data_IF_032752164336
#
_entry.id   IF_032752164336
#
_cell.length_a   1.000
_cell.length_b   1.000
_cell.length_c   1.000
_cell.angle_alpha   90.00
_cell.angle_beta   90.00
_cell.angle_gamma   90.00
#
_symmetry.space_group_name_H-M   'P 1'
#
loop_
_entity.id
_entity.type
_entity.pdbx_description
1 polymer ?
#
# COMPACT_ATOMS: atom_id res chain seq x y z
N UNK A 1 -3.58 4.27 46.30
CA UNK A 1 -2.28 3.05 45.17
C UNK A 1 -3.70 2.90 44.73
N UNK A 2 -3.60 3.87 43.13
CA UNK A 2 -4.58 3.30 41.77
C UNK A 2 -4.24 2.84 40.85
N UNK A 3 -4.82 2.05 40.83
CA UNK A 3 -4.85 0.74 39.36
C UNK A 3 -5.09 1.40 38.05
N UNK A 4 -4.01 0.83 37.38
CA UNK A 4 -4.45 0.96 36.08
C UNK A 4 -3.02 -0.58 35.43
N UNK A 5 -4.11 -1.50 34.82
CA UNK A 5 -4.83 -1.74 34.14
C UNK A 5 -4.83 -1.53 32.80
N UNK A 6 -3.87 -1.32 32.15
CA UNK A 6 -3.76 -1.54 30.62
C UNK A 6 -3.81 -2.86 29.60
N UNK A 7 -4.55 -3.37 30.00
CA UNK A 7 -5.25 -4.89 29.12
C UNK A 7 -5.28 -4.22 27.78
N UNK A 8 -4.99 -5.19 26.75
CA UNK A 8 -5.29 -5.22 24.99
C UNK A 8 -4.75 -4.53 24.40
N UNK A 9 -3.76 -4.66 23.87
CA UNK A 9 -3.52 -4.08 22.47
C UNK A 9 -4.08 -5.62 22.35
N UNK A 10 -5.22 -6.17 21.20
CA UNK A 10 -5.29 -7.56 20.94
C UNK A 10 -5.10 -7.52 19.35
N UNK A 11 -4.40 -7.33 18.77
CA UNK A 11 -3.51 -7.74 17.63
C UNK A 11 -2.33 -7.80 17.44
N UNK A 12 -2.25 -9.56 16.68
CA UNK A 12 -1.78 -10.29 16.68
C UNK A 12 -0.69 -10.98 17.97
N UNK A 13 -1.05 -9.98 18.56
CA UNK A 13 0.12 -9.98 20.35
C UNK A 13 0.06 -10.98 21.01
N UNK A 14 -1.17 -12.13 21.12
CA UNK A 14 -0.92 -13.47 21.21
C UNK A 14 -0.17 -14.65 20.25
N UNK A 15 1.00 -14.93 21.32
CA UNK A 15 2.37 -15.29 19.95
C UNK A 15 2.40 -16.75 19.99
N UNK A 16 0.83 -16.50 18.65
CA UNK A 16 0.39 -17.96 17.93
C UNK A 16 0.73 -17.87 16.97
N UNK A 17 1.77 -18.71 16.36
CA UNK A 17 2.06 -19.16 15.04
C UNK A 17 1.16 -18.98 14.21
N UNK A 18 -0.02 -19.41 14.25
CA UNK A 18 -1.34 -19.44 13.71
C UNK A 18 -1.48 -17.85 13.36
N UNK A 19 -1.80 -17.24 14.00
CA UNK A 19 -2.44 -15.59 14.19
C UNK A 19 -1.43 -14.93 13.16
N UNK A 20 0.07 -15.13 12.96
CA UNK A 20 0.77 -14.94 12.33
C UNK A 20 1.12 -15.14 10.75
N UNK A 21 0.53 -16.86 10.75
CA UNK A 21 0.35 -17.34 9.69
C UNK A 21 -1.12 -16.90 8.69
N UNK A 22 -1.77 -16.44 9.45
CA UNK A 22 -3.25 -15.65 8.77
C UNK A 22 -2.91 -14.57 8.27
N UNK A 23 -1.81 -13.88 8.94
CA UNK A 23 -1.39 -12.18 8.29
C UNK A 23 -0.33 -12.26 7.47
N UNK A 24 0.26 -13.29 7.24
CA UNK A 24 1.25 -13.53 5.96
C UNK A 24 0.05 -13.86 4.30
N UNK A 25 -0.69 -14.66 5.11
CA UNK A 25 -1.60 -15.23 4.31
C UNK A 25 -2.37 -14.12 3.78
N UNK A 26 -2.79 -13.32 4.83
CA UNK A 26 -3.84 -11.97 3.80
C UNK A 26 -2.97 -10.99 3.38
N UNK A 27 -1.46 -10.31 3.65
CA UNK A 27 -1.08 -9.54 3.10
C UNK A 27 -0.60 -9.98 1.46
N UNK A 28 -0.29 -11.40 1.50
CA UNK A 28 0.04 -12.05 0.10
C UNK A 28 -1.22 -11.90 -0.64
N UNK A 29 -2.14 -12.01 0.11
CA UNK A 29 -3.58 -11.90 -0.63
C UNK A 29 -4.03 -10.49 -1.16
N UNK A 30 -3.66 -9.81 -0.34
CA UNK A 30 -4.57 -8.28 -0.13
C UNK A 30 -3.52 -7.73 -1.18
N UNK A 31 -1.92 -7.86 -1.39
CA UNK A 31 -1.54 -7.02 -2.45
C UNK A 31 -1.24 -7.61 -3.97
N UNK A 32 -1.84 -9.30 -3.87
CA UNK A 32 -2.45 -9.54 -5.41
C UNK A 32 -3.21 -8.88 -5.67
N UNK A 33 -4.24 -8.40 -5.01
CA UNK A 33 -5.09 -7.70 -5.23
C UNK A 33 -4.61 -6.05 -5.54
N UNK A 34 -4.11 -5.43 -4.77
CA UNK A 34 -3.86 -4.15 -5.29
C UNK A 34 -2.66 -4.02 -6.14
N UNK A 35 -2.00 -5.00 -6.74
CA UNK A 35 -1.25 -5.02 -7.66
C UNK A 35 -1.93 -5.42 -9.24
N UNK A 36 -3.48 -6.07 -9.00
CA UNK A 36 -4.04 -6.42 -10.29
C UNK A 36 -4.88 -5.27 -10.57
N UNK A 37 -5.21 -4.46 -9.26
CA UNK A 37 -5.75 -2.76 -9.71
C UNK A 37 -4.83 -1.38 -10.40
N UNK A 38 -3.73 -1.85 -9.58
CA UNK A 38 -2.27 -0.99 -10.32
C UNK A 38 -2.18 -0.95 -11.95
N UNK A 39 -1.92 -2.18 -12.00
CA UNK A 39 -1.69 -3.17 -13.33
C UNK A 39 -2.97 -2.24 -14.62
N UNK A 40 -4.49 -2.54 -13.69
CA UNK A 40 -5.46 -1.86 -14.56
C UNK A 40 -5.61 -0.26 -14.31
N UNK A 41 -5.24 0.43 -13.88
CA UNK A 41 -4.91 1.87 -13.77
C UNK A 41 -3.75 2.34 -14.54
N UNK A 42 -3.00 1.58 -14.53
CA UNK A 42 -1.53 1.87 -15.42
C UNK A 42 -1.79 1.62 -16.79
N UNK A 43 -3.00 0.63 -17.07
CA UNK A 43 -2.92 0.37 -18.63
C UNK A 43 -4.22 1.53 -18.90
N UNK A 44 -5.04 1.76 -18.29
CA UNK A 44 -5.79 3.43 -18.86
C UNK A 44 -5.20 4.30 -18.62
N UNK A 45 -4.36 4.49 -17.89
CA UNK A 45 -3.36 6.00 -17.87
C UNK A 45 -2.67 5.93 -19.10
N UNK A 46 -1.92 4.81 -19.37
CA UNK A 46 -1.25 4.21 -20.81
C UNK A 46 -2.08 4.71 -21.99
N UNK A 47 -3.19 4.12 -21.81
CA UNK A 47 -4.40 4.58 -23.00
C UNK A 47 -4.67 6.03 -23.10
N UNK A 48 -4.73 6.90 -22.05
CA UNK A 48 -5.30 8.41 -22.22
C UNK A 48 -3.96 9.17 -23.27
N UNK A 49 -2.18 8.70 -22.58
CA UNK A 49 -1.39 8.92 -23.14
C UNK A 49 -1.32 9.21 -24.65
N UNK A 50 -2.00 8.00 -25.42
CA UNK A 50 -1.73 7.48 -26.81
C UNK A 50 -3.21 7.98 -27.41
N UNK A 51 -4.61 8.01 -26.56
CA UNK A 51 -5.41 8.91 -27.70
C UNK A 51 -5.30 9.94 -27.86
N UNK A 52 -5.72 9.85 -29.51
CA UNK A 52 -5.72 11.28 -30.02
C UNK A 52 -6.82 12.15 -30.13
N UNK A 53 -8.32 11.39 -29.66
CA UNK A 53 -9.78 12.36 -30.02
C UNK A 53 -9.59 12.50 -28.18
N UNK A 54 -9.79 13.92 -28.06
CA UNK A 54 -10.04 14.70 -26.87
C UNK A 54 -11.20 14.47 -26.23
N UNK A 55 -11.91 14.12 -26.51
CA UNK A 55 -13.37 14.10 -25.74
C UNK A 55 -13.87 12.21 -25.16
N UNK A 56 -12.91 11.26 -26.45
CA UNK A 56 -12.78 10.02 -25.59
C UNK A 56 -11.53 10.02 -23.90
N UNK A 57 -10.47 10.41 -24.61
CA UNK A 57 -9.48 11.12 -23.67
C UNK A 57 -10.15 11.45 -22.21
N UNK A 58 -11.02 11.87 -22.09
CA UNK A 58 -11.78 13.00 -21.64
C UNK A 58 -12.80 12.02 -20.39
N UNK A 59 -13.29 11.11 -21.39
CA UNK A 59 -13.98 9.67 -20.88
C UNK A 59 -13.41 8.82 -19.84
N UNK A 60 -12.16 8.62 -20.45
CA UNK A 60 -10.93 7.50 -20.12
C UNK A 60 -10.67 8.23 -18.39
N UNK A 61 -10.37 9.82 -18.54
CA UNK A 61 -9.80 10.01 -17.56
C UNK A 61 -10.55 10.45 -16.33
N UNK A 62 -11.97 10.37 -16.49
CA UNK A 62 -12.89 9.88 -15.56
C UNK A 62 -13.68 8.93 -15.20
N UNK A 63 -13.14 7.69 -15.71
CA UNK A 63 -13.59 6.41 -15.37
C UNK A 63 -11.91 6.33 -14.31
N UNK A 64 -10.46 6.43 -15.05
CA UNK A 64 -9.56 6.26 -14.30
C UNK A 64 -9.66 6.88 -12.45
N UNK A 65 -10.63 7.82 -12.86
CA UNK A 65 -10.58 9.09 -11.45
C UNK A 65 -11.54 8.39 -10.99
N UNK A 66 -12.90 7.55 -10.98
CA UNK A 66 -13.28 6.56 -10.39
C UNK A 66 -12.71 5.40 -9.76
N UNK A 67 -12.21 4.61 -10.11
CA UNK A 67 -11.41 3.57 -10.46
C UNK A 67 -10.11 3.85 -9.13
N UNK A 68 -9.47 4.62 -9.50
CA UNK A 68 -8.51 5.05 -8.30
C UNK A 68 -8.74 5.56 -7.42
N UNK A 69 -10.35 6.48 -7.11
CA UNK A 69 -10.82 6.58 -5.84
C UNK A 69 -11.45 5.30 -5.09
N UNK A 70 -11.71 4.06 -5.86
CA UNK A 70 -11.41 2.81 -5.03
C UNK A 70 -10.79 2.17 -4.66
N UNK A 71 -9.27 1.98 -5.54
CA UNK A 71 -8.39 1.91 -5.39
C UNK A 71 -7.38 2.13 -3.81
N UNK A 72 -7.65 3.36 -3.75
CA UNK A 72 -7.18 4.32 -2.54
C UNK A 72 -7.84 3.75 -1.17
N UNK A 73 -9.14 3.68 -1.13
CA UNK A 73 -10.26 2.93 -0.19
C UNK A 73 -9.56 1.82 0.06
N UNK A 74 -9.15 0.73 -1.11
CA UNK A 74 -8.55 -0.24 -0.74
C UNK A 74 -6.78 -0.47 -0.07
N UNK A 75 -6.16 0.43 -0.43
CA UNK A 75 -4.57 0.71 0.06
C UNK A 75 -5.18 1.23 1.59
N UNK A 76 -5.51 2.11 1.48
CA UNK A 76 -5.82 2.88 2.94
C UNK A 76 -6.21 1.68 3.71
N UNK A 77 -7.09 0.99 3.19
CA UNK A 77 -7.56 -0.28 4.14
C UNK A 77 -6.99 -1.21 4.63
N UNK A 78 -5.74 -1.79 3.83
CA UNK A 78 -4.72 -2.80 4.26
C UNK A 78 -3.84 -1.84 5.05
N UNK A 79 -3.41 -0.30 4.50
CA UNK A 79 -2.17 0.21 5.63
C UNK A 79 -2.69 0.55 6.54
N UNK A 80 -3.97 0.90 6.86
CA UNK A 80 -4.49 0.73 8.67
C UNK A 80 -4.55 -0.51 9.67
N UNK A 81 -4.69 -1.34 8.76
CA UNK A 81 -4.30 -2.81 8.92
C UNK A 81 -2.91 -2.58 9.66
N UNK A 82 -1.89 -2.67 8.39
CA UNK A 82 -0.62 -2.69 9.10
C UNK A 82 0.17 -2.30 10.06
N UNK A 83 -0.16 -0.76 10.36
CA UNK A 83 0.02 0.14 11.31
C UNK A 83 -0.29 -0.48 12.60
N UNK A 84 -1.51 -0.71 12.59
CA UNK A 84 -2.70 -1.01 14.17
C UNK A 84 -1.88 -2.40 14.38
N UNK A 85 -1.66 -3.55 13.63
CA UNK A 85 -1.50 -4.77 13.99
C UNK A 85 -0.24 -5.69 13.28
N UNK A 86 0.32 -5.51 12.16
CA UNK A 86 1.65 -6.03 11.86
C UNK A 86 2.60 -5.60 11.76
N UNK A 87 2.46 -3.80 11.59
CA UNK A 87 3.56 -3.66 12.20
C UNK A 87 4.13 -3.65 13.43
N UNK A 88 3.64 -3.08 14.27
CA UNK A 88 3.38 -2.86 15.97
C UNK A 88 4.03 -4.76 16.36
N UNK A 89 2.99 -5.71 15.60
CA UNK A 89 3.56 -7.18 16.18
C UNK A 89 5.12 -6.78 16.05
N UNK A 90 4.95 -6.89 15.27
CA UNK A 90 7.00 -7.21 14.08
C UNK A 90 7.77 -6.38 14.57
N UNK A 91 7.46 -4.69 15.71
CA UNK A 91 8.18 -4.33 16.25
C UNK A 91 8.76 -4.66 17.45
N UNK A 92 7.28 -4.99 17.81
CA UNK A 92 7.18 -5.51 19.24
C UNK A 92 8.35 -6.68 19.60
N UNK A 93 8.06 -7.67 18.62
CA UNK A 93 9.03 -8.86 18.46
C UNK A 93 10.29 -8.56 18.89
N UNK A 94 10.70 -7.65 17.20
CA UNK A 94 12.61 -7.80 17.36
C UNK A 94 13.11 -6.51 18.21
N UNK A 95 12.66 -5.57 18.88
CA UNK A 95 12.93 -4.63 19.55
C UNK A 95 13.37 -5.06 20.92
N UNK A 96 12.80 -6.27 21.28
CA UNK A 96 13.28 -7.38 22.42
C UNK A 96 14.95 -7.43 22.01
N UNK A 97 15.23 -7.56 20.98
CA UNK A 97 16.36 -8.90 20.44
C UNK A 97 17.43 -7.26 20.44
N UNK A 98 18.39 -7.54 20.80
CA UNK A 98 20.16 -7.00 20.17
C UNK A 98 20.39 -6.45 19.12
N UNK A 99 19.49 -6.20 18.71
CA UNK A 99 19.63 -6.12 17.23
C UNK A 99 19.45 -5.22 16.14
N UNK A 100 20.13 -4.21 15.30
CA UNK A 100 19.98 -2.71 14.85
C UNK A 100 17.79 -2.67 14.69
N UNK A 101 17.29 -1.59 15.08
CA UNK A 101 16.16 -1.42 15.04
C UNK A 101 15.59 -1.46 13.70
N UNK A 102 14.32 -2.37 13.55
CA UNK A 102 13.90 -1.96 11.90
C UNK A 102 13.19 -1.11 11.42
N UNK A 103 12.79 0.61 12.60
CA UNK A 103 12.25 1.15 12.58
C UNK A 103 12.65 2.36 11.22
N UNK A 104 13.65 2.29 10.84
CA UNK A 104 14.55 3.12 9.84
C UNK A 104 13.46 2.47 8.32
N UNK A 105 13.34 0.86 8.27
CA UNK A 105 12.68 0.63 7.01
C UNK A 105 11.80 0.78 7.35
N UNK A 106 10.82 0.66 7.75
CA UNK A 106 9.52 0.91 7.74
C UNK A 106 9.17 2.57 7.78
N UNK A 107 10.06 3.73 8.08
CA UNK A 107 9.96 4.97 8.07
C UNK A 107 10.05 4.73 6.31
N UNK A 108 11.10 4.13 5.69
CA UNK A 108 11.39 4.14 4.38
C UNK A 108 9.72 3.74 3.65
N UNK A 109 9.62 2.34 3.94
CA UNK A 109 8.43 2.60 3.35
C UNK A 109 6.83 3.18 3.39
N UNK A 110 7.12 3.77 4.62
CA UNK A 110 5.81 4.93 4.96
C UNK A 110 6.27 6.34 3.80
N UNK A 111 6.88 6.60 3.67
CA UNK A 111 7.33 7.38 2.54
C UNK A 111 7.39 7.35 1.65
N UNK A 112 7.59 5.83 0.56
CA UNK A 112 6.92 5.73 -0.45
C UNK A 112 5.49 5.41 -0.46
N UNK A 113 4.84 5.20 0.16
CA UNK A 113 3.26 5.57 0.23
C UNK A 113 2.88 6.50 -0.19
N UNK A 114 3.20 7.29 0.93
CA UNK A 114 3.18 8.96 0.65
C UNK A 114 3.58 9.43 -0.69
N UNK A 115 4.92 9.24 -0.91
CA UNK A 115 4.87 9.73 -2.36
C UNK A 115 3.89 9.03 -3.40
N UNK A 116 4.10 8.24 -3.26
CA UNK A 116 2.49 7.43 -4.30
C UNK A 116 1.42 7.83 -4.40
N UNK A 117 1.31 8.32 -3.32
CA UNK A 117 -0.32 9.08 -2.93
C UNK A 117 -0.45 10.46 -3.20
N UNK A 118 0.72 11.25 -2.94
CA UNK A 118 0.50 12.64 -3.70
C UNK A 118 0.55 12.62 -5.17
N UNK A 119 1.22 11.78 -5.81
CA UNK A 119 0.98 11.51 -7.46
C UNK A 119 -0.72 10.97 -7.57
N UNK A 120 -1.07 10.42 -6.73
CA UNK A 120 -2.37 9.93 -6.91
C UNK A 120 -3.37 11.19 -6.67
N UNK A 121 -3.03 11.77 -5.65
CA UNK A 121 -4.12 12.94 -5.31
C UNK A 121 -3.44 14.55 -6.82
N UNK A 122 -2.68 14.54 -7.06
CA UNK A 122 -1.64 15.45 -8.48
C UNK A 122 -2.93 15.13 -9.24
N UNK A 123 -3.06 13.70 -9.83
CA UNK A 123 -3.70 13.23 -10.62
C UNK A 123 -5.90 13.48 -10.38
N UNK A 124 -6.22 13.39 -8.99
CA UNK A 124 -7.65 13.69 -8.48
C UNK A 124 -7.34 15.00 -9.12
N UNK A 125 -6.80 16.03 -8.50
CA UNK A 125 -7.13 17.44 -9.04
C UNK A 125 -7.00 17.27 -9.97
N UNK A 126 -5.81 17.52 -11.05
CA UNK A 126 -6.36 17.49 -12.55
C UNK A 126 -7.49 17.16 -12.96
N UNK A 127 -8.06 15.43 -12.93
CA UNK A 127 -8.75 14.93 -13.21
C UNK A 127 -10.12 16.23 -13.25
N UNK A 128 -10.47 16.97 -11.92
CA UNK A 128 -11.43 17.63 -11.35
C UNK A 128 -11.82 19.15 -13.08
N UNK A 129 -10.68 19.27 -13.51
CA UNK A 129 -10.64 20.40 -14.19
C UNK A 129 -10.41 20.19 -15.80
N UNK A 130 -10.28 18.79 -16.05
CA UNK A 130 -10.41 18.50 -17.47
C UNK A 130 -11.33 18.05 -18.08
N UNK A 131 -11.62 19.24 -19.40
CA UNK A 131 -12.78 19.56 -20.41
C UNK A 131 -12.52 18.52 -21.46
N UNK A 132 -13.93 18.65 -22.44
CA UNK A 132 -13.65 18.00 -23.77
C UNK A 132 -12.64 19.15 -24.80
N UNK A 133 -12.21 20.34 -24.16
CA UNK A 133 -11.15 21.59 -24.92
C UNK A 133 -9.98 21.62 -24.51
N UNK A 134 -10.09 20.41 -22.96
CA UNK A 134 -8.67 19.88 -22.45
C UNK A 134 -7.84 19.55 -24.40
N UNK A 135 -6.67 20.44 -23.94
CA UNK A 135 -5.53 19.91 -25.30
C UNK A 135 -5.16 18.33 -24.43
N UNK A 136 -4.69 17.12 -25.63
CA UNK A 136 -3.76 16.59 -25.21
C UNK A 136 -3.03 16.26 -24.57
N UNK A 137 -2.01 17.56 -24.10
CA UNK A 137 -1.49 17.54 -23.32
C UNK A 137 -1.81 17.52 -22.13
N UNK A 138 -2.65 17.93 -21.94
CA UNK A 138 -3.44 18.32 -20.32
C UNK A 138 -3.98 16.79 -19.73
N UNK A 139 -4.43 16.40 -20.87
CA UNK A 139 -5.13 14.92 -20.63
C UNK A 139 -3.48 13.97 -20.24
N UNK A 140 -2.42 14.08 -20.96
CA UNK A 140 -0.65 13.32 -20.82
C UNK A 140 -0.64 13.54 -19.34
N UNK A 141 -0.56 14.79 -19.03
CA UNK A 141 0.04 15.14 -17.59
C UNK A 141 -0.42 14.44 -16.78
N UNK A 142 -1.91 14.73 -16.39
CA UNK A 142 -2.89 14.27 -15.86
C UNK A 142 -2.32 12.55 -15.21
N UNK A 143 -2.63 11.81 -16.96
CA UNK A 143 -2.14 10.56 -16.81
C UNK A 143 -1.08 9.85 -16.22
N UNK A 144 -0.01 10.90 -16.70
CA UNK A 144 1.37 10.96 -16.03
C UNK A 144 1.85 10.78 -14.68
N UNK A 145 1.06 11.58 -13.90
CA UNK A 145 0.71 11.07 -12.42
C UNK A 145 0.39 9.66 -11.94
N UNK A 146 -0.19 9.18 -12.66
CA UNK A 146 -0.89 7.80 -12.78
C UNK A 146 -0.12 6.77 -12.85
N UNK A 147 0.84 6.76 -13.55
CA UNK A 147 1.27 6.39 -14.26
C UNK A 147 2.76 6.13 -13.48
N UNK A 148 3.18 7.63 -12.35
CA UNK A 148 4.34 7.15 -11.49
C UNK A 148 3.75 6.97 -10.46
N UNK A 149 2.57 7.22 -9.90
CA UNK A 149 1.99 6.71 -9.03
C UNK A 149 1.74 5.18 -8.62
N UNK A 150 1.63 4.47 -10.20
CA UNK A 150 1.89 2.84 -10.30
C UNK A 150 2.91 2.66 -10.35
N UNK A 151 3.96 3.06 -10.47
CA UNK A 151 5.20 2.66 -10.59
C UNK A 151 5.62 2.63 -8.63
N UNK A 152 5.72 3.41 -8.04
CA UNK A 152 5.93 3.65 -6.89
C UNK A 152 5.33 2.97 -6.13
N UNK A 153 3.92 3.02 -6.28
CA UNK A 153 3.20 1.84 -5.30
C UNK A 153 3.35 0.46 -5.66
N UNK A 154 3.69 0.03 -6.46
CA UNK A 154 3.99 -1.35 -6.95
C UNK A 154 5.59 -1.86 -6.19
N UNK A 155 6.34 -0.61 -6.47
CA UNK A 155 7.80 -0.36 -5.78
C UNK A 155 7.68 -0.86 -4.33
N UNK A 156 6.39 0.20 -3.87
CA UNK A 156 6.73 0.10 -2.42
C UNK A 156 5.94 -1.31 -1.41
N UNK A 157 4.81 -1.99 -2.50
CA UNK A 157 4.40 -3.18 -1.87
C UNK A 157 5.86 -4.74 -2.18
N UNK A 158 6.37 -4.18 -2.96
CA UNK A 158 7.58 -5.26 -3.31
C UNK A 158 8.61 -4.86 -2.02
N UNK A 159 8.90 -3.51 -1.92
CA UNK A 159 10.03 -3.86 -0.66
C UNK A 159 9.52 -3.79 0.75
N UNK A 160 7.68 -3.60 0.83
CA UNK A 160 7.14 -4.29 1.70
C UNK A 160 7.91 -6.14 2.32
N UNK A 161 6.73 -6.88 1.41
CA UNK A 161 7.40 -8.31 1.05
C UNK A 161 8.41 -8.37 1.34
N UNK A 162 9.42 -7.38 0.67
CA UNK A 162 11.02 -8.02 0.84
C UNK A 162 11.80 -7.88 2.72
N UNK A 163 10.88 -6.87 2.94
CA UNK A 163 11.04 -6.57 4.67
C UNK A 163 10.69 -7.69 5.59
N UNK A 164 8.89 -7.85 5.07
CA UNK A 164 8.23 -8.27 6.08
C UNK A 164 8.06 -9.52 6.10
N UNK A 165 7.86 -10.48 5.39
CA UNK A 165 8.49 -12.01 5.09
C UNK A 165 9.51 -12.70 5.84
N UNK A 166 10.87 -12.22 5.84
CA UNK A 166 11.59 -12.88 5.89
C UNK A 166 11.78 -12.76 7.89
N UNK A 167 10.93 -11.33 8.23
CA UNK A 167 11.03 -10.97 9.79
C UNK A 167 9.65 -12.15 10.33
N UNK A 168 8.56 -12.25 9.52
CA UNK A 168 7.43 -13.01 9.94
C UNK A 168 7.57 -14.48 9.72
N UNK A 169 8.89 -15.06 8.86
CA UNK A 169 9.05 -16.48 8.85
C UNK A 169 9.92 -16.64 9.94
N UNK A 170 11.26 -15.72 10.14
CA UNK A 170 11.91 -16.01 11.66
C UNK A 170 11.02 -15.72 12.85
N UNK A 171 10.33 -15.23 13.00
CA UNK A 171 9.14 -14.96 14.14
C UNK A 171 8.52 -16.95 14.05
N UNK A 172 8.07 -16.86 12.87
CA UNK A 172 7.67 -18.77 13.35
C UNK A 172 8.45 -19.72 13.33
N UNK A 173 9.67 -19.79 12.91
CA UNK A 173 10.52 -20.16 13.04
C UNK A 173 11.03 -20.49 14.76
N UNK A 174 11.38 -19.18 15.09
CA UNK A 174 11.30 -18.71 16.50
C UNK A 174 10.66 -19.75 17.51
N UNK A 175 9.10 -19.31 17.24
CA UNK A 175 8.18 -20.03 18.12
C UNK A 175 8.01 -21.03 17.83
N UNK A 176 8.07 -22.01 16.77
CA UNK A 176 8.25 -23.48 16.66
C UNK A 176 9.41 -23.87 17.61
N UNK A 177 10.65 -23.45 17.66
CA UNK A 177 11.76 -24.26 18.61
C UNK A 177 11.33 -24.20 19.81
N UNK A 178 10.56 -22.58 20.42
CA UNK A 178 9.93 -22.85 22.11
C UNK A 178 9.33 -23.58 22.03
N UNK A 179 8.58 -24.13 21.37
CA UNK A 179 6.91 -25.02 21.55
C UNK A 179 7.53 -26.61 21.41
N UNK A 180 8.96 -27.07 20.70
CA UNK A 180 9.44 -28.29 20.52
C UNK A 180 10.06 -28.65 21.96
#
# INVERSE_FOLDING_TARGET
>A
MVINSTMAILGIASSNPVELEYATDRLVAEHEELRSRLKMIEAGAKEVILVDDPVRGVELVQDLRKQTSLFVKVLERHSEWEEHDLFPFLSGYFHRESVPSILPSFWVLEKDHELGMSFIESFQEMSKVVRPTAGQKQLAEAAGHLVQACLILNDHLTMEEQLVFPLAEKVLTDLESFFS
#
